data_IF_079816064561
#
_entry.id   IF_079816064561
#
_cell.length_a   1.000
_cell.length_b   1.000
_cell.length_c   1.000
_cell.angle_alpha   90.00
_cell.angle_beta   90.00
_cell.angle_gamma   90.00
#
_symmetry.space_group_name_H-M   'P 1'
#
loop_
_entity.id
_entity.type
_entity.pdbx_description
1 polymer ?
#
# COMPACT_ATOMS: atom_id res chain seq x y z
N UNK A 1 -24.46 -61.37 -34.78
CA UNK A 1 -23.34 -61.07 -33.89
C UNK A 1 -23.22 -59.84 -33.64
N UNK A 2 -23.58 -59.10 -32.30
CA UNK A 2 -23.24 -57.39 -32.07
C UNK A 2 -23.28 -56.45 -32.43
N UNK A 3 -24.11 -55.14 -32.76
CA UNK A 3 -23.92 -54.15 -32.96
C UNK A 3 -24.20 -53.99 -31.79
N UNK A 4 -23.26 -53.38 -30.58
CA UNK A 4 -23.80 -53.19 -29.57
C UNK A 4 -22.57 -51.91 -28.48
N UNK A 5 -21.64 -51.77 -29.01
CA UNK A 5 -20.65 -51.10 -28.01
C UNK A 5 -20.10 -49.21 -28.66
N UNK A 6 -20.76 -49.12 -29.81
CA UNK A 6 -20.62 -47.64 -30.58
C UNK A 6 -21.54 -46.14 -30.02
N UNK A 7 -22.41 -46.25 -29.16
CA UNK A 7 -23.01 -44.95 -28.98
C UNK A 7 -22.76 -44.80 -27.90
N UNK A 8 -22.55 -45.30 -26.62
CA UNK A 8 -22.34 -45.26 -25.07
C UNK A 8 -21.00 -44.52 -24.99
N UNK A 9 -20.05 -45.45 -25.54
CA UNK A 9 -18.71 -44.40 -25.61
C UNK A 9 -18.42 -43.35 -26.49
N UNK A 10 -19.32 -43.07 -27.22
CA UNK A 10 -19.06 -41.95 -28.19
C UNK A 10 -19.86 -40.96 -27.49
N UNK A 11 -20.99 -41.18 -25.98
CA UNK A 11 -21.58 -40.03 -25.91
C UNK A 11 -20.67 -39.59 -24.55
N UNK A 12 -20.25 -40.57 -23.89
CA UNK A 12 -18.86 -40.73 -22.71
C UNK A 12 -18.08 -39.73 -23.02
N UNK A 13 -17.27 -39.80 -24.21
CA UNK A 13 -16.51 -39.23 -24.36
C UNK A 13 -16.45 -37.67 -24.85
N UNK A 14 -17.41 -37.56 -25.25
CA UNK A 14 -18.48 -35.83 -25.39
C UNK A 14 -18.32 -35.31 -24.29
N UNK A 15 -19.35 -35.81 -23.40
CA UNK A 15 -19.52 -35.50 -21.94
C UNK A 15 -18.46 -35.22 -20.56
N UNK A 16 -16.96 -35.78 -21.57
CA UNK A 16 -16.21 -35.78 -20.59
C UNK A 16 -14.90 -34.62 -21.22
N UNK A 17 -15.57 -34.47 -22.57
CA UNK A 17 -14.76 -33.42 -23.41
C UNK A 17 -15.34 -32.26 -22.94
N UNK A 18 -16.62 -32.30 -23.04
CA UNK A 18 -17.20 -30.64 -22.38
C UNK A 18 -17.07 -30.50 -20.80
N UNK A 19 -17.20 -31.62 -19.71
CA UNK A 19 -16.64 -32.01 -18.86
C UNK A 19 -15.23 -31.00 -18.62
N UNK A 20 -14.53 -31.10 -19.52
CA UNK A 20 -13.05 -30.54 -19.15
C UNK A 20 -13.00 -29.12 -20.18
N UNK A 21 -13.76 -29.02 -20.88
CA UNK A 21 -13.90 -27.79 -21.36
C UNK A 21 -14.38 -26.89 -20.28
N UNK A 22 -15.82 -27.10 -19.67
CA UNK A 22 -16.19 -25.98 -18.47
C UNK A 22 -15.12 -25.72 -17.45
N UNK A 23 -13.60 -26.75 -16.96
CA UNK A 23 -12.63 -26.91 -16.02
C UNK A 23 -11.69 -26.11 -16.39
N UNK A 24 -10.92 -25.92 -17.57
CA UNK A 24 -9.44 -26.11 -17.74
C UNK A 24 -9.44 -24.71 -18.67
N UNK A 25 -9.93 -24.08 -18.91
CA UNK A 25 -9.50 -22.28 -19.53
C UNK A 25 -9.07 -21.26 -18.85
N UNK A 26 -9.76 -21.04 -17.44
CA UNK A 26 -9.13 -20.64 -16.66
C UNK A 26 -8.49 -20.21 -15.37
N UNK A 27 -8.27 -22.20 -15.01
CA UNK A 27 -7.52 -22.75 -13.98
C UNK A 27 -5.89 -23.21 -14.33
N UNK A 28 -5.46 -23.22 -15.40
CA UNK A 28 -3.89 -23.30 -16.01
C UNK A 28 -3.15 -22.43 -16.64
N UNK A 29 -3.68 -21.00 -16.65
CA UNK A 29 -3.28 -19.61 -17.11
C UNK A 29 -2.37 -19.36 -16.33
N UNK A 30 -3.12 -18.66 -14.51
CA UNK A 30 -2.26 -18.49 -14.04
C UNK A 30 -2.49 -18.82 -12.48
N UNK A 31 -2.55 -20.08 -12.42
CA UNK A 31 -1.82 -20.93 -10.97
C UNK A 31 -3.26 -20.37 -10.06
N UNK A 32 -4.03 -21.19 -9.88
CA UNK A 32 -5.38 -21.08 -8.66
C UNK A 32 -4.49 -21.45 -7.23
N UNK A 33 -4.31 -20.35 -6.56
CA UNK A 33 -3.08 -20.60 -5.46
C UNK A 33 -4.16 -20.67 -3.77
N UNK A 34 -4.83 -21.98 -3.61
CA UNK A 34 -5.57 -22.03 -2.75
C UNK A 34 -5.09 -22.37 -1.31
N UNK A 35 -4.78 -21.53 -0.57
CA UNK A 35 -3.81 -21.49 0.84
C UNK A 35 -4.21 -22.82 1.70
N UNK A 36 -3.64 -23.44 2.12
CA UNK A 36 -4.08 -24.34 3.58
C UNK A 36 -3.94 -24.09 4.57
N UNK A 37 -4.87 -24.03 5.63
CA UNK A 37 -5.14 -23.07 6.82
C UNK A 37 -4.22 -24.21 7.79
N UNK A 38 -4.75 -25.89 7.55
CA UNK A 38 -4.82 -26.44 8.83
C UNK A 38 -3.31 -27.19 8.88
N UNK A 39 -2.35 -26.38 7.92
CA UNK A 39 -1.00 -27.12 8.49
C UNK A 39 -0.50 -26.32 9.64
N UNK A 40 0.34 -26.94 10.67
CA UNK A 40 0.69 -26.47 11.91
C UNK A 40 2.22 -25.96 11.68
N UNK A 41 2.74 -25.30 11.31
CA UNK A 41 4.01 -24.97 11.21
C UNK A 41 4.88 -24.28 12.40
N UNK A 42 4.29 -24.09 13.23
CA UNK A 42 5.00 -23.61 14.85
C UNK A 42 5.71 -24.21 15.52
N UNK A 43 6.63 -25.01 14.66
CA UNK A 43 7.62 -25.71 15.08
C UNK A 43 8.93 -25.29 14.49
N UNK A 44 8.86 -24.20 13.67
CA UNK A 44 10.10 -24.08 12.52
C UNK A 44 10.86 -22.76 12.29
N UNK A 45 9.87 -21.47 13.22
CA UNK A 45 10.70 -20.52 12.58
C UNK A 45 11.05 -19.68 14.13
N UNK A 46 11.77 -18.12 13.62
CA UNK A 46 12.10 -17.51 14.49
C UNK A 46 11.42 -15.85 14.72
N UNK A 47 10.70 -15.84 13.98
CA UNK A 47 9.84 -15.00 13.43
C UNK A 47 8.63 -14.93 13.27
N UNK A 48 7.34 -14.17 13.66
CA UNK A 48 6.23 -14.28 13.34
C UNK A 48 5.67 -13.88 12.61
N UNK A 49 4.79 -15.48 11.81
CA UNK A 49 4.31 -15.28 10.76
C UNK A 49 3.01 -14.62 10.09
N UNK A 50 2.80 -13.85 8.89
CA UNK A 50 2.17 -13.26 8.50
C UNK A 50 1.20 -13.84 7.24
N UNK A 51 -0.13 -13.85 6.69
CA UNK A 51 -0.32 -13.69 5.78
C UNK A 51 0.86 -14.33 4.52
N UNK A 52 1.45 -13.56 4.13
CA UNK A 52 2.39 -13.30 3.14
C UNK A 52 3.36 -14.50 2.86
N UNK A 53 3.70 -15.58 4.20
CA UNK A 53 4.77 -16.74 4.06
C UNK A 53 3.65 -17.40 3.65
N UNK A 54 2.57 -17.89 3.52
CA UNK A 54 1.70 -18.75 2.95
C UNK A 54 1.53 -18.31 1.20
N UNK A 55 1.73 -17.23 0.79
CA UNK A 55 1.76 -17.22 -0.78
C UNK A 55 3.27 -17.26 -1.44
N UNK A 56 4.18 -16.93 -0.15
CA UNK A 56 5.70 -17.20 -0.29
C UNK A 56 6.13 -18.48 -0.58
N UNK A 57 5.46 -19.36 0.40
CA UNK A 57 5.53 -20.89 0.03
C UNK A 57 4.90 -21.51 -0.87
N UNK A 58 4.14 -20.97 -1.36
CA UNK A 58 3.13 -21.23 -2.84
C UNK A 58 3.57 -20.68 -4.48
N UNK A 59 4.08 -19.43 -4.43
CA UNK A 59 4.77 -19.32 -5.37
C UNK A 59 6.25 -19.54 -5.60
N UNK A 60 7.29 -20.02 -4.79
CA UNK A 60 8.27 -20.56 -4.78
C UNK A 60 7.90 -22.23 -5.71
N UNK A 61 7.02 -22.67 -5.55
CA UNK A 61 6.42 -23.73 -6.08
C UNK A 61 5.77 -24.06 -7.69
N UNK A 62 5.64 -22.42 -8.18
CA UNK A 62 5.64 -22.36 -9.12
C UNK A 62 6.30 -22.41 -10.08
N UNK A 63 6.25 -22.73 -11.46
CA UNK A 63 7.60 -22.48 -12.93
C UNK A 63 6.45 -21.61 -13.81
N UNK A 64 6.91 -20.93 -14.41
CA UNK A 64 6.90 -19.84 -15.37
C UNK A 64 7.21 -20.45 -16.98
N UNK A 65 7.01 -21.25 -17.77
CA UNK A 65 7.05 -21.37 -19.21
C UNK A 65 6.51 -20.18 -19.86
N UNK A 66 5.96 -19.26 -19.50
CA UNK A 66 5.86 -18.40 -20.51
C UNK A 66 6.53 -17.64 -20.88
N UNK A 67 6.32 -16.77 -22.34
CA UNK A 67 7.42 -15.90 -22.57
C UNK A 67 7.04 -14.88 -21.51
N UNK A 68 8.03 -14.14 -21.35
CA UNK A 68 8.43 -12.91 -19.91
C UNK A 68 8.91 -12.11 -20.82
N UNK A 69 8.72 -10.91 -20.61
CA UNK A 69 9.73 -9.57 -20.56
C UNK A 69 10.82 -9.79 -19.84
N UNK A 70 12.23 -9.33 -20.23
CA UNK A 70 13.17 -9.56 -19.89
C UNK A 70 14.13 -8.57 -19.60
N UNK A 71 13.73 -6.96 -19.23
CA UNK A 71 14.37 -5.92 -19.70
C UNK A 71 15.35 -5.67 -18.54
N UNK A 72 15.98 -6.72 -17.98
CA UNK A 72 17.37 -6.36 -16.83
C UNK A 72 17.92 -8.09 -17.38
N UNK A 73 18.24 -8.16 -18.44
CA UNK A 73 18.98 -9.88 -18.32
C UNK A 73 20.28 -9.93 -18.10
N UNK A 74 20.85 -9.12 -17.48
CA UNK A 74 22.50 -8.94 -16.80
C UNK A 74 22.26 -8.45 -15.77
N UNK A 75 21.44 -7.82 -14.97
CA UNK A 75 21.20 -7.04 -13.99
C UNK A 75 20.06 -8.02 -12.58
N UNK A 76 19.90 -7.74 -11.37
CA UNK A 76 19.12 -8.22 -10.69
C UNK A 76 17.59 -8.77 -10.61
N UNK A 77 17.36 -8.16 -11.73
CA UNK A 77 15.60 -8.78 -12.09
C UNK A 77 15.98 -9.61 -13.24
N UNK A 78 16.94 -10.18 -13.24
CA UNK A 78 17.02 -11.11 -14.66
C UNK A 78 16.22 -12.30 -14.56
N UNK A 79 15.21 -12.66 -15.67
CA UNK A 79 14.38 -13.28 -15.90
C UNK A 79 13.38 -13.50 -14.26
N UNK A 80 12.73 -12.33 -13.63
CA UNK A 80 11.83 -12.02 -12.65
C UNK A 80 10.57 -12.53 -13.59
N UNK A 81 9.35 -13.90 -13.14
CA UNK A 81 8.09 -13.89 -13.39
C UNK A 81 7.04 -13.59 -12.36
N UNK A 82 7.16 -13.46 -11.05
CA UNK A 82 6.37 -12.87 -10.36
C UNK A 82 7.01 -11.94 -9.25
N UNK A 83 6.00 -11.40 -8.85
CA UNK A 83 6.10 -10.16 -7.52
C UNK A 83 4.74 -10.46 -6.66
N UNK A 84 4.78 -10.69 -5.21
CA UNK A 84 3.98 -10.43 -3.98
C UNK A 84 4.48 -9.57 -3.74
N UNK A 85 2.94 -8.45 -3.85
CA UNK A 85 2.85 -7.01 -2.77
C UNK A 85 2.10 -7.35 -1.89
N UNK A 86 2.26 -7.22 -0.22
CA UNK A 86 1.81 -6.87 0.52
C UNK A 86 1.72 -5.87 1.07
N UNK A 87 0.43 -5.14 1.75
CA UNK A 87 -0.14 -3.93 2.64
C UNK A 87 -0.34 -4.75 3.93
N UNK A 88 0.66 -3.87 4.81
CA UNK A 88 0.14 -4.25 6.36
C UNK A 88 -0.11 -3.09 7.16
N UNK A 89 -1.58 -2.84 7.54
CA UNK A 89 -1.28 -1.86 8.14
C UNK A 89 -0.61 -2.01 9.88
N UNK A 90 0.16 -0.60 10.60
CA UNK A 90 1.03 -0.81 11.33
C UNK A 90 0.83 0.44 11.90
N UNK A 91 1.46 0.54 12.70
CA UNK A 91 1.95 1.85 13.89
C UNK A 91 2.82 2.74 14.81
N UNK A 92 3.31 4.15 14.71
CA UNK A 92 4.38 4.39 14.81
C UNK A 92 4.42 4.21 16.75
N UNK A 93 4.96 3.85 17.39
CA UNK A 93 5.64 4.02 18.63
C UNK A 93 6.06 5.50 19.45
N UNK A 94 6.59 6.36 19.11
CA UNK A 94 7.85 7.21 19.13
C UNK A 94 9.11 6.61 18.93
N UNK A 95 9.59 7.53 19.00
CA UNK A 95 11.38 7.31 18.96
C UNK A 95 12.18 6.49 17.50
N UNK A 96 11.15 6.60 16.97
CA UNK A 96 11.54 5.53 15.40
C UNK A 96 11.06 4.48 15.84
N UNK A 97 10.42 4.00 16.61
CA UNK A 97 9.67 2.80 16.55
C UNK A 97 8.76 2.31 15.73
N UNK A 98 8.83 1.52 15.12
CA UNK A 98 7.55 0.76 14.03
C UNK A 98 7.21 -0.30 14.45
N UNK A 99 5.55 -0.54 14.34
CA UNK A 99 5.28 -2.13 14.93
C UNK A 99 3.95 -2.37 13.66
N UNK A 100 3.87 -3.61 12.91
CA UNK A 100 2.54 -3.76 12.72
C UNK A 100 1.89 -4.23 12.98
N UNK A 101 0.21 -3.98 12.99
CA UNK A 101 -0.89 -4.23 13.87
C UNK A 101 -0.71 -5.79 14.32
N UNK A 102 -1.61 -6.09 14.85
CA UNK A 102 -2.20 -7.96 15.17
C UNK A 102 -2.68 -8.05 13.92
N UNK A 103 -3.48 -9.13 13.55
CA UNK A 103 -4.23 -9.31 12.57
C UNK A 103 -5.60 -10.19 13.47
N UNK A 104 -6.83 -9.86 12.99
CA UNK A 104 -7.62 -9.75 14.00
C UNK A 104 -8.41 -10.31 12.70
N UNK A 105 -8.82 -11.57 12.86
CA UNK A 105 -9.69 -12.22 11.58
C UNK A 105 -10.92 -11.81 11.35
N UNK A 106 -11.22 -11.47 12.33
CA UNK A 106 -12.82 -10.81 12.90
C UNK A 106 -12.50 -9.00 12.49
N UNK A 107 -11.56 -8.20 12.47
CA UNK A 107 -11.62 -7.06 12.20
C UNK A 107 -12.81 -6.13 11.13
N UNK A 108 -13.64 -5.19 11.19
CA UNK A 108 -14.40 -4.96 10.70
C UNK A 108 -13.68 -4.40 9.49
N UNK A 109 -11.91 -3.99 9.00
CA UNK A 109 -11.71 -4.19 8.23
C UNK A 109 -10.36 -4.91 8.01
N UNK A 110 -9.79 -5.62 6.73
CA UNK A 110 -8.16 -6.25 6.79
C UNK A 110 -7.17 -5.96 7.30
N UNK A 111 -6.20 -6.25 8.33
CA UNK A 111 -5.14 -5.64 8.28
C UNK A 111 -3.94 -5.88 7.23
N UNK A 112 -4.62 -6.80 6.56
CA UNK A 112 -3.24 -7.56 5.55
C UNK A 112 -4.32 -7.66 4.28
N UNK A 113 -3.33 -7.04 2.94
CA UNK A 113 -3.73 -6.98 1.64
C UNK A 113 -2.83 -7.33 0.64
N UNK A 114 -3.30 -8.21 -0.18
CA UNK A 114 -2.21 -8.82 -1.60
C UNK A 114 -2.33 -8.56 -2.86
N UNK A 115 -1.42 -8.28 -3.32
CA UNK A 115 -1.28 -7.95 -4.85
C UNK A 115 -0.49 -9.02 -5.46
N UNK A 116 -0.81 -9.87 -6.76
CA UNK A 116 0.39 -10.66 -7.28
C UNK A 116 0.21 -9.84 -8.48
N UNK A 117 1.85 -9.63 -8.99
CA UNK A 117 2.42 -8.73 -9.96
C UNK A 117 2.56 -10.00 -10.94
N UNK A 118 2.41 -10.23 -12.06
CA UNK A 118 2.41 -11.68 -13.16
C UNK A 118 3.33 -10.83 -14.17
N UNK A 119 4.55 -10.94 -14.52
CA UNK A 119 5.59 -10.25 -15.34
C UNK A 119 4.70 -11.46 -16.70
N UNK A 120 5.08 -10.17 -18.00
CA UNK A 120 4.29 -11.04 -19.04
C UNK A 120 5.09 -10.58 -20.12
N UNK A 121 4.69 -10.73 -21.44
CA UNK A 121 5.44 -10.39 -23.12
C UNK A 121 5.03 -8.79 -23.08
N UNK A 122 3.99 -8.77 -22.28
CA UNK A 122 3.09 -7.24 -22.60
C UNK A 122 3.99 -6.02 -21.88
N UNK A 123 3.41 -4.88 -22.46
CA UNK A 123 3.89 -3.19 -22.22
C UNK A 123 3.25 -2.96 -20.30
N UNK A 124 3.14 -3.83 -19.89
CA UNK A 124 2.80 -3.49 -18.12
C UNK A 124 2.55 -5.08 -17.71
N UNK A 125 3.15 -5.29 -16.59
CA UNK A 125 3.00 -6.50 -15.97
C UNK A 125 1.64 -6.54 -15.48
N UNK A 126 0.41 -7.84 -15.32
CA UNK A 126 -0.87 -7.96 -14.59
C UNK A 126 -1.00 -7.69 -13.30
N UNK A 127 -1.41 -6.98 -13.13
CA UNK A 127 -1.83 -6.82 -11.61
C UNK A 127 -3.24 -7.58 -11.26
N UNK A 128 -3.36 -8.42 -10.17
CA UNK A 128 -3.82 -9.00 -9.39
C UNK A 128 -4.35 -8.71 -7.94
N UNK A 129 -5.10 -8.18 -7.92
CA UNK A 129 -5.29 -7.78 -6.27
C UNK A 129 -6.34 -9.45 -5.85
N UNK A 130 -5.56 -9.61 -5.01
CA UNK A 130 -6.37 -11.02 -4.31
C UNK A 130 -7.36 -10.61 -3.49
N UNK A 131 -8.51 -10.84 -3.83
CA UNK A 131 -10.07 -10.37 -3.85
C UNK A 131 -10.62 -10.75 -2.42
N UNK A 132 -9.71 -11.95 -2.16
CA UNK A 132 -9.88 -11.98 -0.75
C UNK A 132 -9.42 -11.67 0.76
N UNK A 133 -8.10 -11.14 0.26
CA UNK A 133 -7.49 -10.69 0.89
C UNK A 133 -8.42 -8.77 0.99
N UNK A 134 -8.81 -8.48 0.84
CA UNK A 134 -9.55 -7.26 0.44
C UNK A 134 -11.22 -7.44 0.94
N UNK A 135 -11.54 -8.50 0.99
CA UNK A 135 -12.87 -8.71 1.59
C UNK A 135 -13.27 -8.33 2.79
N UNK A 136 -13.77 -7.98 3.45
CA UNK A 136 -14.67 -8.15 4.93
C UNK A 136 -15.10 -9.07 5.51
N UNK A 137 -14.83 -9.39 6.45
CA UNK A 137 -15.25 -10.48 7.57
C UNK A 137 -16.93 -10.28 7.09
N UNK A 138 -17.57 -9.07 7.11
CA UNK A 138 -19.01 -9.10 7.14
C UNK A 138 -19.67 -9.22 5.99
N UNK A 139 -18.82 -8.12 4.51
CA UNK A 139 -18.83 -8.95 3.33
C UNK A 139 -18.52 -10.78 3.25
N UNK A 140 -17.75 -11.15 4.08
CA UNK A 140 -17.62 -12.68 3.83
C UNK A 140 -19.29 -13.58 4.28
N UNK A 141 -19.44 -13.12 5.07
CA UNK A 141 -20.67 -13.95 5.54
C UNK A 141 -22.02 -13.47 4.62
N UNK A 142 -21.59 -12.52 3.95
CA UNK A 142 -23.36 -11.87 2.92
C UNK A 142 -22.26 -12.41 1.62
N UNK A 143 -21.63 -13.43 1.64
CA UNK A 143 -21.22 -13.82 0.09
C UNK A 143 -21.02 -13.12 -1.02
N UNK A 144 -20.47 -11.63 -0.31
CA UNK A 144 -20.26 -10.44 -1.32
C UNK A 144 -18.50 -11.07 -1.84
N UNK A 145 -18.37 -10.05 -2.72
CA UNK A 145 -16.43 -10.13 -2.71
C UNK A 145 -16.29 -9.20 -2.94
N UNK A 146 -14.62 -8.89 -2.05
CA UNK A 146 -13.99 -7.90 -2.11
C UNK A 146 -13.97 -7.30 -2.68
N UNK A 147 -13.43 -5.72 -2.69
CA UNK A 147 -12.78 -4.96 -3.84
C UNK A 147 -11.75 -5.44 -4.80
N UNK A 148 -11.35 -4.81 -5.96
CA UNK A 148 -10.40 -5.38 -6.64
C UNK A 148 -9.35 -3.58 -6.91
N UNK A 149 -9.45 -3.16 -5.17
CA UNK A 149 -8.35 -2.49 -4.69
C UNK A 149 -8.06 -2.65 -3.41
N UNK A 150 -6.91 -1.64 -3.40
CA UNK A 150 -6.33 -2.59 -1.72
C UNK A 150 -7.10 -0.83 -1.12
N UNK A 151 -7.72 -1.23 0.44
CA UNK A 151 -8.24 -0.21 1.17
C UNK A 151 -7.38 0.15 1.53
N UNK A 152 -7.43 1.54 2.20
CA UNK A 152 -6.10 2.18 3.18
C UNK A 152 -7.06 2.92 4.01
N UNK A 153 -6.92 3.23 5.36
CA UNK A 153 -7.05 4.03 6.25
C UNK A 153 -6.05 5.09 6.00
N UNK A 154 -6.27 6.18 6.17
CA UNK A 154 -5.45 7.70 6.15
C UNK A 154 -4.94 8.08 7.49
N UNK A 155 -4.31 8.84 7.53
CA UNK A 155 -4.05 9.69 8.02
C UNK A 155 -2.62 9.74 9.04
N UNK A 156 -2.07 10.82 9.71
CA UNK A 156 -0.47 10.85 10.04
C UNK A 156 -0.24 9.59 10.90
N UNK A 157 -0.92 9.69 11.71
CA UNK A 157 -0.36 8.14 12.64
C UNK A 157 -0.71 6.56 12.28
N UNK A 158 -1.00 6.69 11.17
CA UNK A 158 -1.23 5.16 10.64
C UNK A 158 -1.07 5.02 9.32
N UNK A 159 0.37 4.09 9.30
CA UNK A 159 1.35 3.14 8.72
C UNK A 159 0.76 2.30 7.82
N UNK A 160 1.25 1.88 6.39
CA UNK A 160 0.92 1.17 5.88
C UNK A 160 1.97 0.47 5.30
N UNK A 161 2.41 -0.90 5.97
CA UNK A 161 3.97 -1.60 5.38
C UNK A 161 4.12 -1.82 3.73
N UNK A 162 4.92 -1.71 3.07
CA UNK A 162 4.60 -2.64 2.32
C UNK A 162 5.96 -3.40 1.64
N UNK A 163 5.94 -4.47 1.51
CA UNK A 163 6.83 -5.87 1.34
C UNK A 163 6.74 -6.14 -0.08
N UNK A 164 7.81 -6.36 -1.14
CA UNK A 164 7.93 -6.43 -2.39
C UNK A 164 8.51 -7.96 -2.72
N UNK A 165 7.89 -9.11 -2.78
CA UNK A 165 8.94 -10.24 -3.10
C UNK A 165 9.02 -10.87 -4.60
N UNK A 166 9.90 -10.46 -4.63
CA UNK A 166 10.12 -11.07 -6.55
C UNK A 166 11.13 -12.52 -6.76
N UNK A 167 9.90 -12.99 -7.51
CA UNK A 167 10.57 -14.43 -7.65
C UNK A 167 11.02 -14.31 -9.09
N UNK A 168 11.74 -15.26 -9.89
CA UNK A 168 11.97 -15.80 -10.84
C UNK A 168 11.02 -17.21 -11.67
N UNK A 169 11.68 -17.08 -12.80
CA UNK A 169 10.82 -18.18 -13.92
C UNK A 169 10.27 -19.62 -13.01
N UNK A 170 12.04 -19.58 -12.33
CA UNK A 170 11.93 -20.82 -11.58
C UNK A 170 11.43 -20.82 -10.25
N UNK A 171 10.64 -20.10 -9.73
CA UNK A 171 10.08 -19.76 -8.27
C UNK A 171 11.26 -18.99 -6.89
N UNK A 172 11.98 -18.88 -7.80
CA UNK A 172 13.22 -18.92 -6.72
C UNK A 172 12.84 -17.14 -6.36
N UNK A 173 13.33 -17.14 -4.76
CA UNK A 173 12.96 -15.98 -4.37
C UNK A 173 14.52 -14.66 -4.49
N UNK A 174 14.29 -13.91 -5.20
CA UNK A 174 14.91 -12.85 -5.97
C UNK A 174 15.67 -11.25 -4.97
N UNK A 175 14.85 -11.07 -3.17
CA UNK A 175 15.28 -9.99 -2.69
C UNK A 175 16.75 -9.99 -2.25
N UNK A 176 17.59 -11.09 -1.67
CA UNK A 176 18.90 -10.87 -1.25
C UNK A 176 19.61 -10.20 -2.70
N UNK A 177 19.31 -10.96 -3.74
CA UNK A 177 20.14 -11.04 -4.98
C UNK A 177 20.15 -9.27 -5.46
N UNK A 178 18.98 -8.73 -5.26
CA UNK A 178 18.47 -7.38 -5.81
C UNK A 178 18.92 -6.11 -4.24
N UNK A 179 19.33 -6.81 -2.88
CA UNK A 179 19.52 -6.18 -1.89
C UNK A 179 21.30 -6.56 -2.28
N UNK A 180 21.96 -7.53 -2.30
CA UNK A 180 23.24 -7.17 -3.20
C UNK A 180 24.02 -6.23 -4.19
N UNK A 181 23.19 -6.12 -4.77
CA UNK A 181 23.31 -4.84 -6.43
C UNK A 181 22.64 -3.53 -5.79
N UNK A 182 22.10 -3.09 -4.63
CA UNK A 182 21.48 -2.09 -4.19
C UNK A 182 22.57 -0.49 -4.21
N UNK A 183 23.37 -0.84 -4.56
CA UNK A 183 24.34 0.53 -5.03
C UNK A 183 23.74 0.72 -6.71
N UNK A 184 22.70 0.04 -7.51
CA UNK A 184 22.55 -0.03 -8.42
C UNK A 184 20.78 0.49 -8.78
N UNK A 185 20.15 -0.27 -7.70
CA UNK A 185 18.69 -0.23 -7.82
C UNK A 185 18.05 1.16 -6.90
N UNK A 186 16.61 1.40 -7.04
CA UNK A 186 15.86 1.71 -6.48
C UNK A 186 14.54 1.90 -7.00
N UNK A 187 13.73 1.59 -6.19
CA UNK A 187 11.89 1.46 -6.58
C UNK A 187 11.64 2.88 -5.76
N UNK A 188 10.74 4.09 -7.03
CA UNK A 188 9.75 4.69 -6.85
C UNK A 188 8.82 5.00 -6.91
N UNK A 189 8.08 5.39 -5.94
CA UNK A 189 6.62 5.59 -5.37
C UNK A 189 5.62 6.52 -5.77
N UNK A 190 4.71 6.86 -6.64
CA UNK A 190 4.00 8.17 -7.45
C UNK A 190 2.85 7.51 -7.15
N UNK A 191 1.62 8.77 -7.32
CA UNK A 191 0.68 8.56 -7.81
C UNK A 191 0.40 8.31 -9.53
N UNK A 192 0.23 7.25 -10.44
CA UNK A 192 0.02 7.31 -11.61
C UNK A 192 -0.53 7.87 -12.40
N UNK A 193 0.07 8.67 -13.41
CA UNK A 193 -0.86 9.32 -14.61
C UNK A 193 -1.70 7.35 -15.31
N UNK A 194 -1.70 6.83 -15.38
CA UNK A 194 -1.88 5.87 -15.64
C UNK A 194 -2.53 4.58 -14.82
N UNK A 195 -3.72 3.73 -15.58
CA UNK A 195 -3.94 2.60 -14.87
C UNK A 195 -3.23 1.73 -14.93
N UNK A 196 -3.48 0.26 -14.38
CA UNK A 196 -2.86 -1.04 -14.79
C UNK A 196 -2.85 -1.59 -15.86
N UNK A 197 -3.59 -1.08 -16.43
CA UNK A 197 -2.67 -1.32 -17.97
C UNK A 197 -2.46 -0.64 -18.85
N UNK A 198 -1.84 0.60 -18.64
CA UNK A 198 -1.17 1.77 -19.02
C UNK A 198 -2.24 2.69 -19.94
N UNK A 199 -3.60 3.02 -19.71
CA UNK A 199 -3.87 3.51 -20.25
C UNK A 199 -4.13 4.50 -18.85
N UNK A 200 -4.58 6.29 -19.92
CA UNK A 200 -4.91 7.28 -18.94
C UNK A 200 -5.29 7.21 -17.96
N UNK A 201 -5.72 7.63 -16.77
CA UNK A 201 -6.18 7.60 -15.23
C UNK A 201 -6.60 9.28 -14.67
N UNK A 202 -7.69 8.76 -14.72
CA UNK A 202 -8.38 10.18 -13.83
C UNK A 202 -8.24 9.65 -12.27
N UNK A 203 -7.69 10.52 -11.20
CA UNK A 203 -7.57 10.61 -10.26
C UNK A 203 -9.62 11.02 -9.40
N UNK A 204 -9.92 9.64 -8.61
CA UNK A 204 -11.03 10.10 -8.31
C UNK A 204 -11.19 10.84 -6.09
N UNK A 205 -11.81 11.56 -6.16
CA UNK A 205 -12.05 11.61 -4.91
C UNK A 205 -13.32 10.89 -4.39
N UNK A 206 -13.07 10.08 -3.32
CA UNK A 206 -14.10 8.98 -2.86
C UNK A 206 -15.19 10.05 -2.30
N UNK A 207 -15.04 11.02 -1.35
CA UNK A 207 -16.13 11.69 -0.49
C UNK A 207 -17.24 11.60 -1.36
N UNK A 208 -17.01 11.88 -2.46
CA UNK A 208 -18.30 12.49 -3.42
C UNK A 208 -18.84 13.95 -3.65
N UNK A 209 -19.80 14.22 -2.99
CA UNK A 209 -20.48 16.10 -3.20
C UNK A 209 -21.05 15.71 -1.67
N UNK A 210 -21.44 16.83 -1.31
CA UNK A 210 -22.64 17.06 -0.48
C UNK A 210 -22.95 18.41 -0.54
N UNK A 211 -24.50 18.54 0.12
CA UNK A 211 -24.89 19.89 0.07
C UNK A 211 -25.48 20.37 1.53
N UNK A 212 -24.50 21.60 2.10
CA UNK A 212 -24.56 21.79 3.49
C UNK A 212 -26.24 22.64 3.59
N UNK A 213 -26.80 22.41 4.88
CA UNK A 213 -28.10 23.11 4.94
C UNK A 213 -27.49 24.65 5.29
N UNK A 214 -27.97 25.77 5.05
CA UNK A 214 -27.80 27.02 5.77
C UNK A 214 -29.10 27.78 6.02
N UNK A 215 -29.62 28.42 7.45
CA UNK A 215 -30.20 29.97 7.45
C UNK A 215 -30.17 30.85 6.65
N UNK A 216 -31.69 31.99 6.85
CA UNK A 216 -31.55 32.91 5.80
C UNK A 216 -30.28 33.88 5.92
N UNK A 217 -29.23 33.52 6.66
CA UNK A 217 -28.40 34.62 7.71
C UNK A 217 -26.99 33.99 7.17
N UNK A 218 -26.81 32.86 6.05
CA UNK A 218 -25.99 32.00 6.24
C UNK A 218 -25.44 31.17 7.20
N UNK A 219 -25.83 30.82 8.55
CA UNK A 219 -25.67 30.15 9.32
C UNK A 219 -25.65 28.79 8.94
N UNK A 220 -24.92 27.73 9.65
CA UNK A 220 -25.07 26.32 9.55
C UNK A 220 -26.03 25.67 9.81
N UNK A 221 -26.92 24.99 9.56
CA UNK A 221 -27.76 24.46 10.15
C UNK A 221 -27.88 22.85 10.09
N UNK A 222 -28.36 22.03 10.53
CA UNK A 222 -28.25 20.35 10.64
C UNK A 222 -28.60 19.73 9.76
N UNK A 223 -27.98 18.72 9.20
CA UNK A 223 -28.94 18.06 7.93
C UNK A 223 -28.33 18.98 6.26
N UNK A 224 -28.81 18.16 5.80
CA UNK A 224 -28.20 18.28 4.15
C UNK A 224 -28.33 17.16 3.14
N UNK A 225 -27.52 16.90 2.13
CA UNK A 225 -27.51 15.66 1.35
C UNK A 225 -25.81 15.31 0.91
N UNK A 226 -25.59 13.84 1.03
CA UNK A 226 -24.62 13.44 0.88
C UNK A 226 -24.92 12.57 -0.48
N UNK A 227 -24.13 12.61 -1.45
CA UNK A 227 -23.85 12.08 -3.00
C UNK A 227 -22.31 11.14 -2.74
N UNK A 228 -22.43 9.32 -2.38
CA UNK A 228 -21.60 9.08 -1.72
C UNK A 228 -20.65 8.94 -3.24
N UNK A 229 -21.47 9.04 -4.65
CA UNK A 229 -20.06 8.79 -5.49
C UNK A 229 -18.95 9.68 -5.73
N UNK A 230 -18.25 8.85 -5.88
CA UNK A 230 -16.76 8.87 -6.57
C UNK A 230 -16.99 10.16 -7.65
N UNK A 231 -16.27 11.23 -7.62
CA UNK A 231 -15.92 12.77 -8.64
C UNK A 231 -14.29 12.63 -8.70
N UNK A 232 -14.33 13.31 -10.12
CA UNK A 232 -12.33 13.71 -10.32
C UNK A 232 -12.28 14.53 -9.21
N UNK A 233 -11.27 14.38 -8.93
CA UNK A 233 -10.42 15.02 -8.04
C UNK A 233 -10.14 16.93 -8.62
N UNK A 234 -9.90 17.24 -7.67
CA UNK A 234 -9.72 19.19 -8.87
C UNK A 234 -8.50 19.54 -8.15
N UNK A 235 -7.76 18.70 -7.07
CA UNK A 235 -6.54 19.03 -6.62
C UNK A 235 -5.49 18.35 -7.92
N UNK A 236 -5.84 16.68 -8.44
CA UNK A 236 -5.10 16.30 -9.73
C UNK A 236 -5.93 16.81 -10.97
N UNK A 237 -6.68 18.08 -11.03
CA UNK A 237 -6.94 18.80 -12.43
C UNK A 237 -5.72 19.09 -13.05
N UNK A 238 -5.59 18.78 -14.12
CA UNK A 238 -4.64 20.06 -15.28
C UNK A 238 -2.97 18.50 -14.69
N UNK A 239 -3.06 17.80 -13.68
CA UNK A 239 -1.52 17.05 -13.73
C UNK A 239 -1.89 15.96 -14.69
N UNK A 240 -1.46 15.84 -15.36
CA UNK A 240 -1.42 14.92 -17.13
C UNK A 240 -0.31 14.02 -17.06
N UNK A 241 0.80 14.82 -16.68
CA UNK A 241 1.91 13.99 -17.13
C UNK A 241 2.61 13.19 -15.63
N UNK A 242 3.76 12.33 -16.28
CA UNK A 242 4.41 11.39 -14.87
C UNK A 242 4.69 12.44 -14.02
N UNK A 243 5.57 13.32 -14.56
CA UNK A 243 6.29 14.41 -13.34
C UNK A 243 5.62 15.36 -12.57
N UNK A 244 4.01 16.14 -12.97
CA UNK A 244 3.28 16.34 -12.12
C UNK A 244 2.68 15.71 -11.71
N UNK A 245 2.11 14.46 -11.88
CA UNK A 245 1.98 13.63 -10.72
C UNK A 245 3.07 13.23 -9.40
N UNK A 246 4.42 12.62 -9.90
CA UNK A 246 5.06 12.78 -8.69
C UNK A 246 5.77 13.83 -7.86
N UNK A 247 5.49 14.98 -8.74
CA UNK A 247 5.43 16.40 -7.93
C UNK A 247 4.14 16.57 -6.70
N UNK A 248 3.19 16.15 -7.08
CA UNK A 248 1.92 16.34 -5.82
C UNK A 248 1.73 14.84 -5.19
N UNK A 249 2.66 13.98 -5.60
CA UNK A 249 2.50 12.75 -4.56
C UNK A 249 2.98 13.14 -3.09
N UNK A 250 3.33 13.76 -2.50
CA UNK A 250 4.06 13.88 -1.01
C UNK A 250 2.88 14.62 -0.83
N UNK A 251 1.87 15.50 -1.44
CA UNK A 251 0.74 16.01 -0.85
C UNK A 251 -0.35 15.28 -0.72
N UNK A 252 -0.10 13.24 -1.31
CA UNK A 252 -1.11 12.67 -0.91
C UNK A 252 -0.58 11.43 0.09
N UNK A 253 0.66 11.23 0.15
CA UNK A 253 1.38 10.00 0.70
C UNK A 253 2.57 10.54 0.88
N UNK A 254 3.38 9.97 2.16
CA UNK A 254 4.67 9.95 2.13
C UNK A 254 5.09 8.39 2.18
N UNK A 255 6.16 8.06 1.69
CA UNK A 255 6.95 6.68 2.19
C UNK A 255 8.54 6.69 2.88
N UNK A 256 8.51 5.48 3.79
CA UNK A 256 9.82 5.41 4.61
C UNK A 256 10.83 4.27 3.80
N UNK A 257 11.69 3.82 3.50
CA UNK A 257 12.66 3.00 2.99
C UNK A 257 12.97 2.42 4.44
N UNK A 258 13.04 1.05 4.32
CA UNK A 258 12.97 0.21 5.93
C UNK A 258 14.01 -1.41 4.87
N UNK A 259 14.36 -0.96 4.13
CA UNK A 259 15.09 -2.44 3.33
C UNK A 259 16.28 -2.74 4.91
N UNK A 260 15.83 -4.35 4.93
CA UNK A 260 17.16 -4.98 5.68
C UNK A 260 18.23 -5.13 4.86
N UNK A 261 19.23 -5.64 5.76
CA UNK A 261 21.13 -6.14 4.96
C UNK A 261 20.39 -7.37 4.83
N UNK A 262 19.71 -8.85 5.02
CA UNK A 262 18.99 -9.46 4.17
C UNK A 262 17.72 -10.08 4.63
N UNK A 263 16.97 -10.41 3.60
CA UNK A 263 15.59 -10.89 3.59
C UNK A 263 15.05 -11.34 5.06
N UNK A 264 15.99 -11.95 5.78
CA UNK A 264 15.22 -12.82 6.78
C UNK A 264 15.77 -11.92 8.17
N UNK A 265 16.50 -10.45 8.05
CA UNK A 265 17.00 -9.83 8.86
C UNK A 265 16.30 -8.86 9.67
N UNK A 266 15.08 -9.05 9.87
CA UNK A 266 13.53 -8.47 10.31
C UNK A 266 13.91 -7.99 11.64
N UNK A 267 14.68 -8.58 12.39
CA UNK A 267 14.45 -8.87 14.16
C UNK A 267 14.98 -7.34 14.78
N UNK A 268 14.78 -6.53 15.07
CA UNK A 268 14.61 -5.04 16.28
C UNK A 268 14.18 -3.67 15.88
N UNK A 269 13.41 -3.46 16.87
CA UNK A 269 12.17 -2.02 16.58
C UNK A 269 12.64 -1.00 17.62
N UNK A 270 13.63 -1.13 18.51
CA UNK A 270 13.71 -0.37 19.39
C UNK A 270 14.57 0.24 19.36
N UNK A 271 15.38 0.32 18.26
CA UNK A 271 16.52 1.39 17.20
C UNK A 271 15.83 0.86 15.46
N UNK A 272 15.74 2.62 15.32
CA UNK A 272 15.29 2.92 14.02
C UNK A 272 15.80 1.96 13.04
N UNK A 273 17.55 1.99 13.18
CA UNK A 273 18.31 1.54 11.72
C UNK A 273 19.12 0.54 12.30
N UNK A 274 19.11 -0.18 13.23
CA UNK A 274 20.03 -1.30 13.63
C UNK A 274 19.66 -2.46 12.68
N UNK A 275 18.66 -3.23 12.04
CA UNK A 275 18.55 -3.75 10.95
C UNK A 275 18.31 -3.29 10.38
N UNK A 276 18.26 -1.91 9.31
CA UNK A 276 18.51 -1.12 8.69
C UNK A 276 19.16 -1.27 7.51
N UNK A 277 19.40 -1.61 6.33
CA UNK A 277 20.54 -1.59 5.27
C UNK A 277 20.76 -0.14 5.37
N UNK A 278 22.25 0.70 5.84
CA UNK A 278 22.68 1.59 5.55
C UNK A 278 23.39 2.04 4.35
N UNK A 279 23.69 3.09 3.70
CA UNK A 279 24.28 3.48 2.69
C UNK A 279 25.39 3.19 2.76
N UNK A 280 26.45 2.55 1.48
CA UNK A 280 27.47 2.18 1.50
C UNK A 280 28.45 3.27 1.21
N UNK A 281 29.75 3.70 2.14
CA UNK A 281 30.07 2.46 2.45
C UNK A 281 29.65 1.87 4.20
N UNK A 282 28.78 2.26 4.65
CA UNK A 282 28.45 2.48 6.11
C UNK A 282 27.81 0.66 6.32
N UNK A 283 28.36 0.35 7.22
CA UNK A 283 28.04 -1.27 7.86
C UNK A 283 27.11 -1.48 8.80
N UNK A 284 26.76 -2.73 9.31
CA UNK A 284 26.10 -2.71 10.51
C UNK A 284 26.62 -1.99 12.18
N UNK A 285 28.20 -1.66 11.81
CA UNK A 285 28.67 -1.23 13.05
C UNK A 285 28.19 0.36 13.17
N UNK A 286 27.69 0.91 12.19
CA UNK A 286 27.17 1.94 12.10
C UNK A 286 26.38 2.59 12.68
N UNK A 287 25.27 1.85 12.80
CA UNK A 287 24.05 1.89 12.82
C UNK A 287 23.59 2.58 14.41
N UNK A 288 24.91 2.44 15.60
CA UNK A 288 24.37 3.18 16.61
C UNK A 288 24.52 4.88 16.80
N UNK A 289 24.97 5.45 15.14
CA UNK A 289 25.37 6.63 15.05
C UNK A 289 25.00 7.31 13.36
N UNK A 290 24.11 6.34 12.98
CA UNK A 290 23.66 6.78 11.66
C UNK A 290 22.05 7.35 12.11
N UNK A 291 21.75 8.34 10.90
CA UNK A 291 20.20 8.74 10.91
C UNK A 291 19.61 8.57 9.76
N UNK A 292 18.35 8.08 10.47
CA UNK A 292 17.59 8.19 9.05
C UNK A 292 16.94 9.47 8.68
N UNK A 293 16.19 9.73 7.28
CA UNK A 293 16.58 8.77 6.38
C UNK A 293 17.81 9.06 5.48
N UNK A 294 18.49 9.95 6.36
CA UNK A 294 19.54 10.42 5.81
C UNK A 294 20.92 8.91 5.10
N UNK A 295 21.50 8.03 5.97
CA UNK A 295 22.37 7.29 6.56
C UNK A 295 21.62 5.79 6.06
N UNK A 296 20.75 5.66 5.47
CA UNK A 296 19.81 4.78 4.91
C UNK A 296 20.07 4.48 3.20
N UNK A 297 20.85 2.81 3.07
CA UNK A 297 20.47 2.54 1.77
C UNK A 297 18.77 2.58 0.95
N UNK A 298 18.56 3.17 -0.10
CA UNK A 298 16.96 3.03 -0.26
C UNK A 298 16.85 2.00 -1.28
N UNK A 299 16.45 1.07 -1.36
CA UNK A 299 15.86 -0.14 -2.43
C UNK A 299 14.54 -0.09 -2.97
N UNK A 300 13.98 0.34 -1.51
CA UNK A 300 12.13 -0.12 -1.69
C UNK A 300 12.04 -1.51 -1.91
N UNK A 301 12.34 -2.29 -1.53
CA UNK A 301 11.78 -3.85 -1.16
C UNK A 301 10.73 -3.72 0.03
N UNK A 302 11.38 -2.94 0.43
CA UNK A 302 10.31 -2.62 1.84
C UNK A 302 10.46 -1.23 2.46
N UNK A 303 9.59 -0.71 3.08
CA UNK A 303 9.02 0.50 3.41
C UNK A 303 7.51 0.46 4.29
N UNK A 304 6.66 2.04 4.46
CA UNK A 304 5.94 1.91 5.16
C UNK A 304 5.56 3.34 4.14
N UNK A 305 4.39 3.78 3.90
CA UNK A 305 3.33 4.64 3.64
C UNK A 305 2.80 5.40 4.75
N UNK A 306 2.50 6.58 4.71
CA UNK A 306 1.66 7.25 5.65
C UNK A 306 1.27 7.86 4.54
N UNK A 307 -0.30 7.78 4.79
CA UNK A 307 -1.20 8.44 3.68
C UNK A 307 -2.18 10.14 4.45
N UNK A 308 -0.71 10.74 5.25
CA UNK A 308 -1.02 11.96 5.59
C UNK A 308 -1.75 12.96 4.26
N UNK A 309 -2.74 13.18 4.06
CA UNK A 309 -2.99 13.99 3.01
C UNK A 309 -3.29 15.31 3.57
N UNK A 310 -2.51 16.47 2.39
CA UNK A 310 -2.22 17.78 2.57
C UNK A 310 -2.84 18.06 1.79
N UNK A 311 -3.87 17.77 0.54
CA UNK A 311 -4.10 17.97 -0.60
C UNK A 311 -5.96 18.60 -0.40
N UNK A 312 -5.97 19.17 -0.74
CA UNK A 312 -7.60 20.05 -0.99
C UNK A 312 -8.56 19.74 0.59
N UNK A 313 -7.81 20.34 1.20
CA UNK A 313 -8.05 20.40 2.97
C UNK A 313 -9.64 20.73 2.61
N UNK A 314 -10.24 21.56 2.14
CA UNK A 314 -11.75 22.25 1.51
C UNK A 314 -11.61 22.90 0.35
N UNK A 315 -12.11 22.48 -0.83
CA UNK A 315 -12.41 22.74 -2.02
C UNK A 315 -14.62 22.95 -2.14
N UNK A 316 -14.74 23.56 -3.45
CA UNK A 316 -16.10 23.70 -3.14
C UNK A 316 -16.91 22.92 -3.15
N UNK A 317 -16.60 21.70 -3.16
CA UNK A 317 -18.00 20.97 -3.03
C UNK A 317 -17.90 20.26 -1.83
N UNK A 318 -17.10 20.94 -1.03
CA UNK A 318 -16.59 20.28 0.67
C UNK A 318 -16.66 20.84 1.65
N UNK A 319 -17.40 22.50 1.64
CA UNK A 319 -16.92 23.64 2.90
C UNK A 319 -17.51 23.07 3.69
N UNK A 320 -18.46 22.54 4.03
CA UNK A 320 -19.42 22.60 5.75
C UNK A 320 -19.41 20.83 5.63
N UNK A 321 -19.51 20.08 6.55
CA UNK A 321 -20.00 18.45 6.83
C UNK A 321 -21.33 18.85 6.92
N UNK A 322 -22.59 17.86 6.46
CA UNK A 322 -23.72 17.99 6.69
C UNK A 322 -24.49 17.75 8.13
N UNK A 323 -23.58 16.58 8.32
CA UNK A 323 -24.04 15.71 9.70
C UNK A 323 -24.36 16.68 10.69
N UNK A 324 -24.67 16.54 11.92
CA UNK A 324 -24.58 16.84 13.19
C UNK A 324 -23.86 16.60 14.00
N UNK A 325 -22.69 16.83 14.88
CA UNK A 325 -22.04 15.99 15.39
C UNK A 325 -23.12 16.29 17.12
N UNK A 326 -23.70 14.79 17.51
CA UNK A 326 -24.74 15.27 18.45
C UNK A 326 -23.73 14.87 19.86
N UNK A 327 -22.70 14.29 19.57
CA UNK A 327 -21.52 14.23 21.32
C UNK A 327 -20.17 14.71 21.60
N UNK A 328 -20.36 15.62 20.78
CA UNK A 328 -19.51 17.29 21.19
C UNK A 328 -20.57 18.37 20.94
N UNK A 329 -21.13 18.48 22.58
CA UNK A 329 -22.03 19.53 22.37
C UNK A 329 -21.42 20.78 22.92
N UNK A 330 -22.18 21.42 22.43
CA UNK A 330 -21.64 23.18 23.04
C UNK A 330 -21.74 23.43 24.76
N UNK A 331 -20.46 23.50 25.01
CA UNK A 331 -20.83 23.89 26.79
C UNK A 331 -21.72 24.90 27.67
N UNK A 332 -22.08 25.93 26.75
CA UNK A 332 -23.02 26.74 27.71
C UNK A 332 -24.35 26.33 26.78
N UNK A 333 -24.75 25.94 25.86
CA UNK A 333 -26.43 25.51 25.08
C UNK A 333 -26.33 24.20 25.01
N UNK A 334 -25.71 22.88 25.69
CA UNK A 334 -25.93 22.07 25.48
C UNK A 334 -26.43 21.05 24.55
N UNK A 335 -26.12 21.80 22.94
CA UNK A 335 -26.31 21.34 21.71
C UNK A 335 -25.13 20.82 21.04
N UNK A 336 -25.93 19.15 20.34
CA UNK A 336 -24.62 19.36 19.22
C UNK A 336 -24.65 20.53 18.35
N UNK A 337 -23.77 20.07 17.06
CA UNK A 337 -23.24 20.94 16.28
C UNK A 337 -22.30 21.30 15.32
N UNK A 338 -22.30 21.99 14.36
CA UNK A 338 -21.08 21.91 12.99
C UNK A 338 -19.98 20.84 13.32
N UNK A 339 -19.37 20.14 12.60
CA UNK A 339 -18.01 19.83 12.50
C UNK A 339 -17.19 20.76 11.85
N UNK A 340 -16.15 21.40 12.86
CA UNK A 340 -15.23 22.16 12.75
C UNK A 340 -13.77 21.76 11.98
N UNK A 341 -13.74 20.82 11.79
CA UNK A 341 -12.23 20.71 11.05
C UNK A 341 -12.49 20.37 9.66
N UNK A 342 -11.57 20.61 8.99
CA UNK A 342 -10.89 20.18 7.24
C UNK A 342 -11.61 18.89 7.32
N UNK A 343 -12.07 18.79 5.79
CA UNK A 343 -11.78 17.21 4.99
C UNK A 343 -10.90 17.60 3.61
N UNK A 344 -9.58 16.88 3.94
CA UNK A 344 -9.02 16.15 3.10
C UNK A 344 -9.43 15.10 1.53
N UNK A 345 -8.78 15.26 0.74
CA UNK A 345 -9.43 14.67 -0.52
C UNK A 345 -8.87 13.02 -0.35
N UNK A 346 -9.96 12.00 -0.34
CA UNK A 346 -10.01 10.51 0.07
C UNK A 346 -9.88 10.00 -1.00
N UNK A 347 -8.62 10.08 -1.81
CA UNK A 347 -8.02 9.34 -3.47
C UNK A 347 -8.32 8.34 -3.71
N UNK A 348 -8.84 7.58 -4.51
CA UNK A 348 -9.27 6.31 -5.68
C UNK A 348 -7.81 6.65 -6.71
N UNK A 349 -6.53 5.99 -6.41
CA UNK A 349 -5.40 5.98 -7.56
C UNK A 349 -4.93 4.95 -7.53
N UNK A 350 -4.07 4.89 -8.88
CA UNK A 350 -2.82 3.88 -8.46
C UNK A 350 -1.91 3.95 -8.68
N UNK A 351 -1.17 3.56 -7.28
CA UNK A 351 0.25 3.54 -6.91
C UNK A 351 1.13 3.14 -8.31
N UNK A 352 1.76 3.82 -8.64
CA UNK A 352 2.89 3.58 -9.72
C UNK A 352 4.18 3.73 -8.85
N UNK A 353 4.55 1.89 -9.33
CA UNK A 353 5.99 1.19 -8.43
C UNK A 353 6.71 1.23 -9.52
N UNK A 354 7.77 1.88 -9.95
CA UNK A 354 8.74 2.25 -10.75
C UNK A 354 10.21 1.54 -10.49
N UNK A 355 10.83 0.11 -10.89
CA UNK A 355 11.83 -0.06 -10.24
C UNK A 355 12.58 0.53 -11.36
N UNK A 356 13.85 1.21 -10.82
CA UNK A 356 14.81 1.84 -11.75
C UNK A 356 16.28 1.21 -11.54
N UNK A 357 17.21 1.07 -12.28
CA UNK A 357 18.75 0.97 -12.35
C UNK A 357 19.32 2.33 -12.65
N UNK A 358 20.42 2.16 -12.31
CA UNK A 358 21.83 3.26 -12.77
C UNK A 358 22.93 2.54 -12.69
N UNK A 359 23.92 3.30 -13.12
CA UNK A 359 25.41 2.61 -13.60
C UNK A 359 25.61 2.48 -11.85
N UNK A 360 26.71 1.67 -11.69
CA UNK A 360 27.31 1.43 -10.58
C UNK A 360 28.12 2.77 -10.15
N UNK A 361 27.92 3.38 -9.07
CA UNK A 361 28.13 4.34 -7.74
C UNK A 361 27.59 5.65 -8.43
N UNK A 362 26.12 5.85 -8.72
CA UNK A 362 25.59 6.52 -9.31
C UNK A 362 24.06 6.72 -8.76
N UNK A 363 23.70 5.90 -7.38
CA UNK A 363 22.54 5.61 -7.20
C UNK A 363 22.79 7.01 -5.83
N UNK A 364 23.88 7.24 -5.41
CA UNK A 364 23.61 8.20 -3.76
C UNK A 364 24.54 9.49 -4.49
N UNK A 365 24.38 10.66 -4.82
CA UNK A 365 24.94 11.62 -5.37
C UNK A 365 24.57 13.04 -5.00
N UNK A 366 23.48 13.11 -3.75
CA UNK A 366 23.10 14.20 -3.00
C UNK A 366 24.10 14.40 -2.09
N UNK A 367 24.91 15.44 -2.15
CA UNK A 367 25.87 15.82 -0.72
C UNK A 367 25.57 16.24 0.00
N UNK A 368 26.20 15.88 1.15
CA UNK A 368 25.91 16.09 2.65
C UNK A 368 25.92 17.51 2.90
N UNK A 369 26.42 18.38 2.83
CA UNK A 369 26.82 19.75 3.38
C UNK A 369 25.85 20.60 2.51
N UNK A 370 25.17 20.50 0.96
CA UNK A 370 24.74 21.50 0.42
C UNK A 370 23.30 20.97 0.85
N UNK A 371 22.86 19.54 1.31
CA UNK A 371 21.15 19.37 1.37
C UNK A 371 21.46 19.99 3.10
N UNK A 372 22.53 20.10 3.96
CA UNK A 372 21.85 19.96 5.74
C UNK A 372 21.76 21.47 5.29
N UNK A 373 22.60 22.40 4.74
CA UNK A 373 22.17 24.20 4.26
C UNK A 373 21.13 24.69 4.08
N UNK A 374 19.99 23.41 3.19
CA UNK A 374 18.56 23.51 2.54
C UNK A 374 17.91 23.06 3.89
N UNK A 375 17.90 21.87 4.70
CA UNK A 375 16.79 21.10 5.14
C UNK A 375 16.59 20.76 6.55
N UNK A 376 17.97 20.41 7.17
CA UNK A 376 18.05 19.75 8.44
C UNK A 376 19.55 20.59 9.05
N UNK A 377 18.83 20.28 10.67
CA UNK A 377 19.68 20.10 11.78
C UNK A 377 20.53 19.23 12.20
N UNK A 378 20.27 18.27 11.46
CA UNK A 378 20.85 16.93 12.00
C UNK A 378 22.21 16.46 11.32
N UNK A 379 23.08 15.68 12.06
CA UNK A 379 24.06 15.95 11.64
C UNK A 379 24.08 14.11 11.66
N UNK A 380 24.66 13.25 10.13
CA UNK A 380 24.37 11.95 9.72
C UNK A 380 25.85 11.94 9.31
N UNK A 381 26.32 10.25 9.21
CA UNK A 381 27.35 10.21 8.65
C UNK A 381 27.60 10.12 7.50
N UNK A 382 26.93 9.68 6.07
CA UNK A 382 26.99 9.51 5.02
C UNK A 382 27.36 11.08 4.20
N UNK A 383 28.26 10.74 3.30
CA UNK A 383 28.89 11.59 2.59
C UNK A 383 27.86 12.24 1.37
N UNK A 384 27.18 11.31 0.89
CA UNK A 384 25.76 11.67 0.16
C UNK A 384 24.81 11.08 0.86
N UNK A 385 23.44 10.86 -0.24
CA UNK A 385 22.05 10.21 0.14
C UNK A 385 21.69 10.29 -0.92
N UNK A 386 20.31 8.88 -0.75
CA UNK A 386 20.03 8.53 -2.20
C UNK A 386 18.87 9.71 -2.03
N UNK A 387 18.38 9.82 -3.83
CA UNK A 387 17.28 10.45 -4.12
C UNK A 387 15.99 9.94 -3.40
N UNK A 388 14.91 11.05 -3.08
CA UNK A 388 13.53 10.67 -2.52
C UNK A 388 12.94 9.67 -3.48
N UNK A 389 12.05 9.00 -2.55
CA UNK A 389 10.68 8.05 -3.31
C UNK A 389 10.42 8.66 -4.05
N UNK A 390 9.79 9.90 -4.57
CA UNK A 390 9.28 10.28 -5.46
C UNK A 390 10.25 10.78 -6.60
N UNK A 391 11.05 11.26 -6.15
CA UNK A 391 11.96 11.96 -7.10
C UNK A 391 12.94 11.32 -7.65
N UNK A 392 13.41 10.50 -8.54
CA UNK A 392 14.53 10.20 -8.93
C UNK A 392 15.52 11.54 -9.86
N UNK A 393 14.97 12.72 -10.21
CA UNK A 393 15.59 13.78 -10.62
C UNK A 393 16.21 14.42 -9.48
N UNK A 394 16.00 13.93 -7.82
CA UNK A 394 16.65 14.51 -7.18
C UNK A 394 18.20 15.43 -7.20
N UNK A 395 18.91 14.59 -7.18
CA UNK A 395 20.77 14.80 -7.80
C UNK A 395 20.74 15.71 -9.07
N UNK A 396 20.05 16.16 -9.86
CA UNK A 396 20.15 17.56 -10.88
C UNK A 396 20.15 18.49 -10.04
N UNK A 397 19.47 18.96 -9.10
CA UNK A 397 19.35 19.99 -8.16
C UNK A 397 20.58 20.01 -7.61
N UNK A 398 21.35 19.58 -7.74
CA UNK A 398 23.05 19.49 -6.99
C UNK A 398 24.21 19.31 -8.28
N UNK A 399 23.52 19.16 -9.62
CA UNK A 399 24.95 19.39 -10.47
C UNK A 399 25.18 17.77 -10.31
N UNK A 400 24.17 17.22 -10.61
CA UNK A 400 24.72 15.66 -10.57
C UNK A 400 23.73 15.16 -11.08
N UNK A 401 24.06 13.68 -12.09
CA UNK A 401 22.64 12.63 -12.64
C UNK A 401 22.95 11.61 -12.15
N UNK A 402 22.37 10.72 -11.60
CA UNK A 402 21.95 9.38 -11.21
C UNK A 402 21.97 8.63 -12.63
N UNK A 403 21.61 9.37 -13.82
CA UNK A 403 21.06 8.22 -14.60
C UNK A 403 20.35 7.10 -15.32
N UNK A 404 18.91 7.64 -14.02
CA UNK A 404 18.02 6.19 -13.33
C UNK A 404 18.01 5.79 -14.63
N UNK A 405 17.24 4.80 -15.19
CA UNK A 405 16.55 4.38 -16.17
C UNK A 405 15.81 3.15 -15.82
N UNK A 406 14.57 3.39 -16.37
CA UNK A 406 13.22 2.87 -15.98
C UNK A 406 13.72 0.92 -16.28
N UNK A 407 13.97 0.09 -15.21
CA UNK A 407 13.51 -1.67 -15.67
C UNK A 407 11.97 -2.36 -16.08
N UNK A 408 11.12 -1.67 -15.44
CA UNK A 408 9.68 -2.00 -15.40
C UNK A 408 8.74 -1.00 -14.49
N UNK A 409 7.60 -0.94 -14.63
CA UNK A 409 6.92 -0.49 -13.77
C UNK A 409 5.48 -1.34 -13.87
N UNK A 410 4.79 -1.30 -13.00
CA UNK A 410 3.46 -1.75 -12.55
C UNK A 410 2.55 -0.88 -11.40
N UNK A 411 1.36 -1.00 -11.66
CA UNK A 411 0.33 0.23 -10.94
C UNK A 411 -0.73 -0.14 -9.97
N UNK A 412 -0.59 -0.03 -9.20
CA UNK A 412 -1.63 -1.37 -8.24
C UNK A 412 -2.63 0.16 -7.82
N UNK A 413 -3.96 -0.85 -7.95
CA UNK A 413 -5.38 0.27 -7.45
C UNK A 413 -5.35 0.17 -5.56
N UNK A 414 -5.56 1.34 -5.42
CA UNK A 414 -5.70 2.21 -4.06
C UNK A 414 -6.77 2.98 -4.00
N UNK A 415 -7.19 2.42 -2.90
CA UNK A 415 -8.61 3.89 -2.23
C UNK A 415 -7.96 4.08 -0.96
N UNK A 416 -7.79 5.21 -0.31
CA UNK A 416 -7.96 5.72 0.65
C UNK A 416 -9.52 6.23 1.05
N UNK A 417 -9.79 5.38 1.59
CA UNK A 417 -11.42 5.26 1.81
C UNK A 417 -12.13 5.91 3.58
N UNK A 418 -11.14 6.49 4.16
CA UNK A 418 -11.32 7.26 4.90
C UNK A 418 -9.89 7.56 5.53
N UNK A 419 -9.92 9.06 6.47
CA UNK A 419 -8.31 9.66 7.09
C UNK A 419 -8.39 9.54 8.83
N UNK A 420 -8.18 9.44 9.44
CA UNK A 420 -8.22 9.36 11.03
C UNK A 420 -7.93 11.04 11.05
N UNK A 421 -7.68 11.79 10.23
CA UNK A 421 -7.55 13.36 10.21
C UNK A 421 -8.97 13.39 10.95
N UNK A 422 -9.84 12.97 9.98
CA UNK A 422 -11.87 13.23 9.86
C UNK A 422 -12.55 12.85 11.31
N UNK A 423 -11.46 12.69 11.90
CA UNK A 423 -12.62 12.13 13.54
C UNK A 423 -11.33 13.29 14.24
N UNK A 424 -12.68 13.68 16.03
CA UNK A 424 -11.89 14.22 16.46
C UNK A 424 -11.75 13.21 17.71
N UNK A 425 -10.16 13.15 17.67
CA UNK A 425 -9.78 11.79 18.92
C UNK A 425 -10.10 11.98 20.25
N UNK A 426 -10.33 13.30 20.87
CA UNK A 426 -10.95 13.28 21.97
C UNK A 426 -12.40 13.11 22.35
N UNK A 427 -13.45 13.13 21.70
CA UNK A 427 -14.64 13.15 21.41
C UNK A 427 -15.53 12.61 20.21
N UNK A 428 -15.11 11.50 20.00
CA UNK A 428 -15.65 10.54 19.07
C UNK A 428 -17.18 11.11 18.66
N UNK A 429 -17.38 11.20 17.59
CA UNK A 429 -19.18 11.22 17.07
C UNK A 429 -19.51 10.43 15.77
N UNK A 430 -20.35 9.14 16.04
CA UNK A 430 -20.69 8.02 14.24
C UNK A 430 -21.18 8.92 13.37
N UNK A 431 -21.44 10.50 13.11
CA UNK A 431 -21.33 11.27 12.55
C UNK A 431 -20.19 11.96 11.80
N UNK A 432 -18.88 11.88 12.77
CA UNK A 432 -17.85 12.30 12.22
C UNK A 432 -17.58 11.93 10.84
N UNK A 433 -17.01 12.60 9.52
CA UNK A 433 -16.44 12.03 8.15
C UNK A 433 -15.91 10.56 8.20
N UNK A 434 -14.55 10.70 9.15
CA UNK A 434 -14.26 9.28 9.16
C UNK A 434 -15.66 7.99 9.44
N UNK A 435 -16.01 7.85 10.10
CA UNK A 435 -16.61 6.90 10.94
C UNK A 435 -18.15 6.92 9.54
N UNK A 436 -18.63 7.70 9.29
CA UNK A 436 -19.03 7.93 7.99
C UNK A 436 -19.11 6.99 6.92
N UNK A 437 -17.42 7.46 5.95
CA UNK A 437 -16.70 6.58 4.79
C UNK A 437 -16.40 5.15 5.24
N UNK A 438 -15.87 5.29 6.50
CA UNK A 438 -15.55 3.78 7.06
C UNK A 438 -16.58 2.80 6.85
N UNK A 439 -18.00 3.21 7.40
CA UNK A 439 -19.16 2.66 7.40
C UNK A 439 -19.60 2.34 6.02
N UNK A 440 -19.53 3.47 4.83
CA UNK A 440 -19.80 3.79 3.59
C UNK A 440 -18.79 2.30 2.95
N UNK A 441 -17.90 2.17 3.26
CA UNK A 441 -16.48 1.04 2.53
C UNK A 441 -16.92 -0.34 3.03
N UNK A 442 -17.37 -0.84 4.04
CA UNK A 442 -17.57 -1.81 4.97
C UNK A 442 -18.62 -2.46 4.77
N UNK A 443 -19.59 -1.34 4.67
CA UNK A 443 -21.27 -1.77 4.24
C UNK A 443 -22.10 -1.53 5.72
N UNK A 444 -21.64 -1.06 6.87
CA UNK A 444 -21.96 -0.49 8.16
C UNK A 444 -22.58 0.77 8.11
N UNK A 445 -23.42 1.31 9.12
CA UNK A 445 -24.42 2.57 9.50
C UNK A 445 -22.85 3.05 9.87
N UNK A 446 -22.59 4.34 10.29
CA UNK A 446 -21.92 5.19 11.10
C UNK A 446 -21.77 4.72 12.18
N UNK A 447 -22.92 4.51 12.79
CA UNK A 447 -22.97 4.05 14.51
C UNK A 447 -21.77 2.85 15.07
N UNK A 448 -22.57 1.69 13.76
CA UNK A 448 -22.30 0.55 13.75
C UNK A 448 -20.22 -0.08 13.64
N UNK A 449 -19.89 1.69 12.07
CA UNK A 449 -18.84 1.54 12.29
C UNK A 449 -18.02 1.91 13.02
N UNK A 450 -18.23 2.81 14.22
CA UNK A 450 -17.56 3.62 15.06
C UNK A 450 -17.54 2.34 16.11
N UNK A 451 -18.73 2.01 16.78
CA UNK A 451 -18.84 0.64 17.58
C UNK A 451 -17.48 -0.74 16.93
N UNK A 452 -17.35 -0.93 15.95
CA UNK A 452 -16.34 -1.97 15.42
C UNK A 452 -15.26 -1.58 15.49
N UNK A 453 -14.77 -0.20 15.09
CA UNK A 453 -13.69 0.40 15.35
C UNK A 453 -12.71 0.31 16.33
N UNK A 454 -14.21 0.26 17.98
CA UNK A 454 -13.68 -0.10 18.82
C UNK A 454 -13.13 -0.84 19.12
N UNK A 455 -13.40 -2.45 18.64
CA UNK A 455 -13.21 -3.39 19.27
C UNK A 455 -12.12 -3.87 18.85
N UNK A 456 -11.18 -3.06 17.49
CA UNK A 456 -9.96 -3.13 17.36
C UNK A 456 -9.03 -2.85 18.05
N UNK A 457 -7.93 -3.39 18.64
CA UNK A 457 -7.01 -2.90 19.64
C UNK A 457 -6.04 -2.35 18.54
N UNK A 458 -5.85 -0.66 18.35
CA UNK A 458 -4.75 -0.31 17.60
C UNK A 458 -4.06 0.11 18.86
N UNK A 459 -2.59 -0.90 18.90
CA UNK A 459 -1.86 -0.08 19.79
C UNK A 459 -1.53 1.24 20.24
N UNK A 460 -2.29 1.90 20.96
CA UNK A 460 -2.09 3.43 20.56
C UNK A 460 -2.11 4.04 21.70
N UNK A 461 -2.44 3.90 23.17
CA UNK A 461 -2.37 4.60 24.49
C UNK A 461 -1.80 4.11 25.65
N UNK A 462 -1.01 4.37 25.90
CA UNK A 462 -0.20 3.72 26.74
C UNK A 462 0.43 2.62 27.47
N UNK A 463 1.51 2.64 27.54
CA UNK A 463 2.38 1.48 28.59
C UNK A 463 3.14 -0.19 27.52
N UNK A 464 4.33 -0.03 27.61
CA UNK A 464 4.74 -0.81 26.91
C UNK A 464 5.73 -2.40 27.52
N UNK A 465 5.32 -3.34 26.60
CA UNK A 465 6.91 -4.29 26.56
C UNK A 465 6.80 -4.84 25.29
N UNK A 466 8.18 -4.55 24.75
CA UNK A 466 8.03 -4.67 23.26
C UNK A 466 7.92 -6.21 22.84
N UNK A 467 7.82 -6.18 21.24
CA UNK A 467 8.75 -6.77 20.47
C UNK A 467 8.50 -6.57 18.73
N UNK A 468 9.83 -5.61 18.57
CA UNK A 468 9.44 -5.48 17.38
C UNK A 468 9.54 -6.35 15.94
N UNK A 469 8.74 -6.36 15.18
CA UNK A 469 8.85 -7.01 13.80
C UNK A 469 7.18 -6.30 13.25
N UNK A 470 7.53 -5.53 12.20
CA UNK A 470 6.70 -5.79 11.16
C UNK A 470 6.20 -6.64 11.13
N UNK A 471 4.89 -7.76 11.43
CA UNK A 471 4.75 -8.73 11.06
C UNK A 471 5.09 -9.38 9.89
N UNK A 472 5.76 -10.69 9.59
CA UNK A 472 6.05 -11.43 8.29
C UNK A 472 6.27 -12.45 8.75
#
# INVERSE_FOLDING_TARGET
>A
MNTGINKTIKHGALALLLGLSVSSCDKFVFGDIHPNYDDNPLLKKSIPQSGADKYIDSLKKIRVTDNLANPDPDGAFKDWATCLVMFKEGHSHGDGMMHGNFVYPKAPWKQEEFVIIHNNAGSYPTVEVQRQSTVTYLEEQENKKGPNYIRIIGGRLKRWGLCLYFFDKNGRLMNDDILNQSDQYQIFFTVSEVDDKGAPYEVMDSRGTWQTKYDQYGQWQPGGTIDPKPVPSPFFAGKNTWKERADATPKIFEYTYRDTWIHDAMGDGARELFNQRLLPPLTRKDADWAVAPYDQDRVGLKGHFNFDIDADENDALHRDWPLEITRRTDPTTGKGGRYTRPSFVLPKFYLSVRVMKCPKGKKALIPKDPYLARHSTYVFLSKFICSDWFNPDEPKEYGADSQWKDVFRFNIPIKVFCSSFDTDPTAIDPNDPYYYYLGQEIGLSSEDALEASQNVQTHGTGGGSGYGNWFL
#
